data_IF_349506201378
#
_entry.id   IF_349506201378
#
_cell.length_a   1.000
_cell.length_b   1.000
_cell.length_c   1.000
_cell.angle_alpha   90.00
_cell.angle_beta   90.00
_cell.angle_gamma   90.00
#
_symmetry.space_group_name_H-M   'P 1'
#
loop_
_entity.id
_entity.type
_entity.pdbx_description
1 polymer ?
#
# COMPACT_ATOMS: atom_id res chain seq x y z
N UNK A 1 18.14 7.88 -22.47
CA UNK A 1 17.45 8.80 -21.17
C UNK A 1 17.20 7.67 -19.83
N UNK A 2 16.58 6.72 -20.01
CA UNK A 2 15.89 6.36 -18.48
C UNK A 2 17.29 5.21 -17.93
N UNK A 3 18.10 4.68 -18.95
CA UNK A 3 19.29 4.30 -18.17
C UNK A 3 20.16 5.06 -17.45
N UNK A 4 20.57 6.13 -18.06
CA UNK A 4 21.65 7.59 -17.97
C UNK A 4 20.93 7.73 -16.40
N UNK A 5 19.36 8.56 -16.44
CA UNK A 5 18.80 8.73 -15.57
C UNK A 5 19.14 7.93 -14.14
N UNK A 6 18.62 6.46 -14.29
CA UNK A 6 18.76 5.23 -13.17
C UNK A 6 20.46 5.61 -13.11
N UNK A 7 21.18 5.15 -13.42
CA UNK A 7 22.98 5.00 -13.34
C UNK A 7 23.00 6.47 -12.32
N UNK A 8 22.74 8.05 -12.81
CA UNK A 8 23.02 8.96 -11.87
C UNK A 8 22.22 9.22 -10.84
N UNK A 9 21.21 8.45 -10.69
CA UNK A 9 20.57 8.70 -9.27
C UNK A 9 21.29 7.65 -8.39
N UNK A 10 21.59 6.58 -8.90
CA UNK A 10 22.11 5.29 -8.59
C UNK A 10 23.47 5.79 -7.46
N UNK A 11 24.07 6.48 -8.60
CA UNK A 11 25.76 7.80 -7.95
C UNK A 11 25.16 8.71 -6.81
N UNK A 12 24.33 8.74 -6.82
CA UNK A 12 23.37 10.48 -5.96
C UNK A 12 22.96 9.68 -4.94
N UNK A 13 22.63 8.16 -4.79
CA UNK A 13 22.26 7.37 -3.55
C UNK A 13 23.24 6.51 -2.97
N UNK A 14 24.72 6.45 -4.04
CA UNK A 14 25.76 5.97 -3.38
C UNK A 14 25.44 4.48 -3.58
N UNK A 15 24.33 3.89 -4.12
CA UNK A 15 24.00 2.70 -4.39
C UNK A 15 23.64 2.04 -5.62
N UNK A 16 23.92 0.98 -6.35
CA UNK A 16 23.83 0.54 -7.62
C UNK A 16 21.82 0.46 -7.39
N UNK A 17 21.30 1.27 -8.20
CA UNK A 17 19.61 0.97 -8.00
C UNK A 17 19.28 -0.11 -9.48
N UNK A 18 19.16 -1.30 -8.33
CA UNK A 18 17.94 -2.45 -9.03
C UNK A 18 16.59 -2.11 -9.18
N UNK A 19 16.43 -1.48 -10.14
CA UNK A 19 15.17 -1.05 -10.10
C UNK A 19 14.55 -0.76 -11.69
N UNK A 20 13.27 -0.71 -12.40
CA UNK A 20 12.84 -1.18 -13.82
C UNK A 20 11.90 0.20 -13.61
N UNK A 21 11.74 0.35 -15.25
CA UNK A 21 10.95 1.72 -15.28
C UNK A 21 9.45 1.27 -14.52
N UNK A 22 8.77 0.07 -14.45
CA UNK A 22 7.68 -0.22 -14.10
C UNK A 22 7.69 -0.36 -12.39
N UNK A 23 8.78 -0.83 -12.15
CA UNK A 23 9.15 0.05 -10.15
C UNK A 23 8.46 1.43 -9.75
N UNK A 24 8.91 2.36 -10.53
CA UNK A 24 8.98 3.48 -10.82
C UNK A 24 7.10 3.90 -10.76
N UNK A 25 6.62 3.56 -11.96
CA UNK A 25 5.08 3.79 -12.07
C UNK A 25 4.47 3.08 -10.70
N UNK A 26 4.83 2.12 -10.49
CA UNK A 26 4.33 1.20 -8.93
C UNK A 26 4.41 2.18 -7.75
N UNK A 27 5.35 2.56 -7.66
CA UNK A 27 6.19 3.50 -6.57
C UNK A 27 4.64 4.85 -6.29
N UNK A 28 5.00 5.10 -7.90
CA UNK A 28 4.42 7.13 -7.80
C UNK A 28 2.23 6.24 -7.40
N UNK A 29 2.06 4.92 -7.71
CA UNK A 29 0.68 4.79 -7.55
C UNK A 29 0.41 4.38 -6.49
N UNK A 30 1.59 3.78 -5.56
CA UNK A 30 1.76 3.68 -4.13
C UNK A 30 1.49 4.73 -3.44
N UNK A 31 1.83 6.02 -3.57
CA UNK A 31 2.32 6.99 -2.95
C UNK A 31 0.69 7.97 -2.93
N UNK A 32 0.66 7.91 -3.62
CA UNK A 32 -0.76 8.69 -4.29
C UNK A 32 -1.98 8.08 -3.14
N UNK A 33 -2.15 9.06 -2.80
CA UNK A 33 -3.14 8.77 -1.41
C UNK A 33 -4.96 8.72 -1.68
N UNK A 34 -5.00 9.14 -3.03
CA UNK A 34 -6.18 9.64 -3.16
C UNK A 34 -6.61 7.78 -3.72
N UNK A 35 -8.13 8.33 -3.84
CA UNK A 35 -9.42 7.12 -4.03
C UNK A 35 -8.46 6.08 -5.13
N UNK A 36 -9.01 4.90 -5.33
CA UNK A 36 -9.10 4.07 -6.49
C UNK A 36 -8.91 4.38 -8.00
N UNK A 37 -10.09 5.15 -8.23
CA UNK A 37 -10.67 5.79 -9.23
C UNK A 37 -10.00 6.97 -9.53
N UNK A 38 -9.48 7.53 -8.98
CA UNK A 38 -8.45 9.07 -8.86
C UNK A 38 -7.43 7.90 -9.22
N UNK A 39 -6.35 6.90 -8.54
CA UNK A 39 -5.37 6.47 -9.33
C UNK A 39 -5.53 6.21 -10.48
N UNK A 40 -6.65 5.29 -10.87
CA UNK A 40 -6.83 5.01 -12.40
C UNK A 40 -6.73 5.68 -13.33
N UNK A 41 -7.28 7.18 -13.01
CA UNK A 41 -6.81 8.03 -14.10
C UNK A 41 -5.93 8.74 -14.11
N UNK A 42 -5.18 8.70 -13.14
CA UNK A 42 -4.01 9.43 -13.15
C UNK A 42 -2.99 8.22 -14.07
N UNK A 43 -3.22 7.06 -13.45
CA UNK A 43 -1.72 5.72 -13.87
C UNK A 43 -2.64 5.57 -15.49
N UNK A 44 -3.79 5.89 -16.29
CA UNK A 44 -4.32 5.50 -17.43
C UNK A 44 -4.79 3.94 -17.59
N UNK A 45 -5.45 3.40 -16.25
CA UNK A 45 -5.54 1.71 -16.47
C UNK A 45 -7.21 2.04 -17.02
N UNK A 46 -7.18 0.92 -17.73
CA UNK A 46 -8.65 0.56 -18.50
C UNK A 46 -9.46 0.00 -17.21
N UNK A 47 -9.26 -0.95 -15.99
CA UNK A 47 -9.57 -1.42 -14.66
C UNK A 47 -9.04 -0.88 -13.73
N UNK A 48 -10.02 -0.35 -12.48
CA UNK A 48 -9.24 -0.71 -10.50
C UNK A 48 -8.32 -1.85 -10.64
N UNK A 49 -8.82 -2.73 -11.02
CA UNK A 49 -8.05 -4.10 -10.85
C UNK A 49 -6.39 -4.85 -11.00
N UNK A 50 -6.27 -3.45 -12.45
CA UNK A 50 -4.76 -3.29 -12.58
C UNK A 50 -4.28 -2.13 -12.20
N UNK A 51 -4.88 -1.03 -10.89
CA UNK A 51 -4.02 -0.14 -10.30
C UNK A 51 -3.92 -1.20 -8.51
N UNK A 52 -4.64 -2.28 -8.64
CA UNK A 52 -4.57 -2.60 -7.31
C UNK A 52 -3.47 -3.63 -7.26
N UNK A 53 -2.84 -4.08 -8.64
CA UNK A 53 -1.69 -4.65 -8.41
C UNK A 53 -0.36 -3.88 -8.23
N UNK A 54 -0.87 -3.06 -8.68
CA UNK A 54 0.65 -1.76 -8.33
C UNK A 54 0.59 -0.84 -7.25
N UNK A 55 -0.79 -0.92 -6.46
CA UNK A 55 -0.45 -0.24 -4.72
C UNK A 55 -0.38 -1.45 -3.77
N UNK A 56 0.74 -1.43 -3.94
CA UNK A 56 2.06 -2.08 -3.17
C UNK A 56 2.34 -1.23 -1.62
N UNK A 57 1.43 -0.81 -0.97
CA UNK A 57 1.68 0.04 0.23
C UNK A 57 1.12 -1.50 1.09
N UNK A 58 1.94 -1.57 2.38
CA UNK A 58 1.70 -2.25 3.12
C UNK A 58 1.08 -1.97 4.12
N UNK A 59 -0.39 -2.54 4.35
CA UNK A 59 -1.76 -1.94 5.25
C UNK A 59 -1.29 -2.16 6.54
N UNK A 60 -0.93 -0.85 7.03
CA UNK A 60 -0.37 -0.97 8.60
C UNK A 60 -2.18 -0.94 9.75
N UNK A 61 -1.88 -2.36 10.01
CA UNK A 61 -3.09 -2.21 10.76
C UNK A 61 -2.78 -2.14 12.52
N UNK A 62 -3.86 -1.06 13.01
CA UNK A 62 -3.30 -1.34 13.92
C UNK A 62 -3.26 -2.27 15.52
N UNK A 63 -2.07 -2.28 16.18
CA UNK A 63 -2.14 -3.43 16.98
C UNK A 63 -3.22 -3.10 17.90
N UNK A 64 -3.80 -4.59 18.43
CA UNK A 64 -4.52 -4.55 19.62
C UNK A 64 -3.97 -3.93 21.22
N UNK A 65 -3.41 -2.69 21.07
CA UNK A 65 -2.69 -2.39 22.15
C UNK A 65 -3.51 -1.20 23.30
N UNK A 66 -4.53 -2.18 23.38
CA UNK A 66 -6.21 -1.45 23.64
C UNK A 66 -5.98 -2.23 25.05
N UNK A 67 -6.00 -1.65 26.33
CA UNK A 67 -5.83 -2.16 28.10
C UNK A 67 -7.16 -3.01 27.90
N UNK A 68 -6.90 -4.31 28.19
CA UNK A 68 -7.91 -5.46 28.30
C UNK A 68 -9.03 -4.89 29.22
N UNK A 69 -10.07 -4.29 28.40
CA UNK A 69 -11.31 -3.60 28.73
C UNK A 69 -11.77 -4.47 30.21
N UNK A 70 -11.61 -3.84 31.26
CA UNK A 70 -12.00 -5.11 32.43
C UNK A 70 -13.60 -5.21 32.40
N UNK A 71 -13.54 -7.16 31.90
CA UNK A 71 -15.20 -7.54 31.61
C UNK A 71 -16.23 -6.38 31.99
N UNK A 72 -17.02 -5.96 31.39
CA UNK A 72 -18.08 -5.48 32.15
C UNK A 72 -19.22 -6.60 31.76
N UNK A 73 -19.94 -6.34 33.39
CA UNK A 73 -20.31 -7.59 34.18
C UNK A 73 -21.76 -8.15 32.87
N UNK A 74 -21.86 -7.13 31.66
CA UNK A 74 -23.16 -7.47 31.02
C UNK A 74 -22.37 -8.75 29.46
N UNK A 75 -21.26 -10.20 29.71
CA UNK A 75 -21.26 -10.68 28.81
C UNK A 75 -22.10 -11.70 28.92
N UNK A 76 -23.48 -11.80 29.40
CA UNK A 76 -24.17 -12.88 29.43
C UNK A 76 -23.85 -14.03 28.22
N UNK A 77 -23.48 -15.06 28.52
CA UNK A 77 -22.48 -15.95 27.07
C UNK A 77 -23.80 -17.23 27.14
N UNK A 78 -24.85 -16.26 26.49
CA UNK A 78 -25.94 -17.30 26.14
C UNK A 78 -26.67 -16.88 24.71
N UNK A 79 -26.05 -17.46 23.88
CA UNK A 79 -26.70 -17.86 22.03
C UNK A 79 -26.36 -18.46 21.04
N UNK A 80 -25.85 -19.43 21.37
CA UNK A 80 -25.31 -20.03 20.10
C UNK A 80 -25.33 -21.51 21.01
N UNK A 81 -26.66 -21.73 21.43
CA UNK A 81 -27.16 -23.54 21.26
C UNK A 81 -28.63 -23.60 20.24
N UNK A 82 -28.51 -23.70 18.49
CA UNK A 82 -29.70 -24.82 18.11
C UNK A 82 -28.34 -24.92 17.10
#
# INVERSE_FOLDING_TARGET
MWETARYSAGVAQGRKLKCTFHDLKAKDISDYEDSSREKQRFSGHKTESQVLVYDRKVKISPTLDLPILAKTEDDDGAKYTK
#
